data_IF_958693109975
#
_entry.id   IF_958693109975
#
_cell.length_a   1.000
_cell.length_b   1.000
_cell.length_c   1.000
_cell.angle_alpha   90.00
_cell.angle_beta   90.00
_cell.angle_gamma   90.00
#
_symmetry.space_group_name_H-M   'P 1'
#
loop_
_entity.id
_entity.type
_entity.pdbx_description
1 polymer ?
#
# COMPACT_ATOMS: atom_id res chain seq x y z
N UNK A 1 -4.69 -6.39 -16.32
CA UNK A 1 -3.50 -5.18 -16.87
C UNK A 1 -3.69 -3.78 -16.13
N UNK A 2 -4.65 -3.49 -15.02
CA UNK A 2 -4.49 -1.95 -14.84
C UNK A 2 -3.76 -1.75 -13.49
N UNK A 3 -3.67 -2.79 -12.74
CA UNK A 3 -3.05 -2.64 -11.64
C UNK A 3 -1.46 -2.14 -11.92
N UNK A 4 -0.66 -2.82 -12.97
CA UNK A 4 0.64 -2.55 -13.20
C UNK A 4 0.76 -1.00 -13.05
N UNK A 5 -0.01 -0.63 -14.01
CA UNK A 5 0.07 1.50 -14.35
C UNK A 5 -0.05 2.26 -13.35
N UNK A 6 -0.98 2.01 -12.00
CA UNK A 6 -1.00 2.84 -10.94
C UNK A 6 0.72 3.06 -10.39
N UNK A 7 0.97 1.19 -10.10
CA UNK A 7 2.15 0.85 -9.43
C UNK A 7 3.40 1.80 -10.15
N UNK A 8 3.67 1.49 -11.55
CA UNK A 8 4.56 2.25 -12.33
C UNK A 8 4.67 3.95 -12.56
N UNK A 9 3.19 4.24 -11.94
CA UNK A 9 2.80 6.14 -11.98
C UNK A 9 3.39 5.86 -10.47
N UNK A 10 3.40 5.70 -9.45
CA UNK A 10 3.78 6.10 -8.19
C UNK A 10 5.34 6.22 -8.13
N UNK A 11 5.87 4.65 -8.75
CA UNK A 11 7.57 4.56 -9.02
C UNK A 11 8.14 5.97 -9.55
N UNK A 12 7.41 6.83 -10.90
CA UNK A 12 7.68 7.73 -11.65
C UNK A 12 7.07 8.80 -10.78
N UNK A 13 6.59 9.05 -9.55
CA UNK A 13 6.37 9.74 -8.86
C UNK A 13 7.17 9.92 -7.61
N UNK A 14 8.06 8.72 -7.41
CA UNK A 14 8.89 8.82 -6.26
C UNK A 14 8.12 8.80 -5.26
N UNK A 15 6.91 8.04 -4.83
CA UNK A 15 6.38 7.58 -3.78
C UNK A 15 6.78 6.19 -3.66
N UNK A 16 6.99 5.29 -4.67
CA UNK A 16 7.21 4.03 -4.12
C UNK A 16 8.47 3.53 -5.01
N UNK A 17 9.80 2.92 -4.31
CA UNK A 17 10.91 2.46 -4.64
C UNK A 17 10.83 0.80 -5.38
N UNK A 18 11.78 0.74 -5.95
CA UNK A 18 12.18 -0.53 -6.39
C UNK A 18 12.20 -1.24 -5.59
N UNK A 19 11.77 -2.46 -4.73
CA UNK A 19 11.89 -3.32 -3.57
C UNK A 19 13.21 -4.42 -3.77
N UNK A 20 14.02 -4.87 -5.29
CA UNK A 20 14.00 -5.94 -6.01
C UNK A 20 13.02 -6.99 -6.16
N UNK A 21 13.80 -8.12 -6.06
CA UNK A 21 13.01 -9.64 -6.97
C UNK A 21 12.83 -9.93 -5.08
N UNK A 22 11.99 -10.42 -4.50
CA UNK A 22 11.73 -11.27 -3.55
C UNK A 22 11.30 -12.66 -3.77
N UNK A 23 11.78 -13.76 -3.53
CA UNK A 23 10.47 -14.93 -3.67
C UNK A 23 10.14 -15.60 -5.71
N UNK A 24 11.26 -14.72 -5.89
CA UNK A 24 10.67 -14.87 -7.50
C UNK A 24 9.83 -13.43 -8.18
N UNK A 25 9.16 -12.75 -7.43
CA UNK A 25 8.21 -11.61 -7.39
C UNK A 25 8.91 -10.18 -7.29
N UNK A 26 8.60 -9.14 -8.19
CA UNK A 26 9.59 -7.75 -8.34
C UNK A 26 7.97 -6.94 -7.23
N UNK A 27 9.34 -6.76 -6.40
CA UNK A 27 8.33 -6.01 -5.17
C UNK A 27 8.85 -4.35 -5.39
N UNK A 28 7.77 -3.82 -4.06
CA UNK A 28 7.96 -2.44 -4.42
C UNK A 28 8.26 -2.28 -2.83
N UNK A 29 8.74 -0.25 -2.58
CA UNK A 29 8.58 0.04 -0.74
C UNK A 29 8.16 1.33 -0.98
N UNK A 30 7.05 1.80 -0.31
CA UNK A 30 7.60 3.29 0.64
C UNK A 30 8.39 3.10 1.71
N UNK A 31 8.58 4.91 1.16
CA UNK A 31 9.68 5.09 2.39
C UNK A 31 8.63 5.51 3.86
N UNK A 32 8.95 5.21 5.22
CA UNK A 32 8.34 5.74 6.60
C UNK A 32 7.42 6.60 6.07
N UNK A 33 7.92 7.90 5.77
CA UNK A 33 7.74 9.36 5.86
C UNK A 33 6.60 9.41 4.50
N UNK A 34 6.29 8.53 3.66
CA UNK A 34 5.58 8.33 2.68
C UNK A 34 4.27 7.93 3.27
N UNK A 35 4.57 6.51 3.70
CA UNK A 35 3.42 5.65 4.42
C UNK A 35 2.62 6.48 5.18
N UNK A 36 3.72 7.55 6.47
CA UNK A 36 2.74 7.99 7.60
C UNK A 36 2.06 9.32 6.68
N UNK A 37 2.52 9.89 5.84
CA UNK A 37 1.46 10.67 5.38
C UNK A 37 0.51 9.96 4.41
N UNK A 38 0.30 8.87 3.81
CA UNK A 38 -0.12 8.13 3.60
C UNK A 38 -1.53 7.87 4.52
N UNK A 39 -0.86 7.58 5.41
CA UNK A 39 -2.00 6.92 6.85
C UNK A 39 -2.76 8.49 7.59
N UNK A 40 -1.90 9.59 7.23
CA UNK A 40 -2.65 10.83 7.76
C UNK A 40 -3.60 10.94 7.33
N UNK A 41 -3.22 11.07 6.06
CA UNK A 41 -4.43 11.23 5.17
C UNK A 41 -5.48 10.78 5.04
N UNK A 42 -5.71 8.91 5.45
CA UNK A 42 -6.84 8.28 5.54
C UNK A 42 -7.33 8.15 6.41
N UNK A 43 -6.80 8.82 7.59
CA UNK A 43 -7.75 8.86 8.68
C UNK A 43 -7.90 9.84 8.88
N UNK A 44 -8.11 11.06 7.78
CA UNK A 44 -8.58 12.78 8.11
C UNK A 44 -9.69 12.35 6.82
N UNK A 45 -9.46 11.48 5.96
CA UNK A 45 -10.81 11.48 5.08
C UNK A 45 -11.52 10.43 5.28
N UNK A 46 -11.16 9.47 5.81
CA UNK A 46 -12.29 8.36 6.26
C UNK A 46 -13.35 8.55 7.59
N UNK A 47 -14.87 9.04 7.49
CA UNK A 47 -15.46 9.27 8.41
C UNK A 47 -15.01 7.68 9.21
N UNK A 48 -14.70 7.41 10.48
CA UNK A 48 -14.26 6.40 11.77
C UNK A 48 -14.67 4.66 11.10
N UNK A 49 -15.30 4.81 10.33
CA UNK A 49 -16.28 3.26 10.35
C UNK A 49 -15.38 2.51 9.64
N UNK A 50 -14.72 2.74 8.84
CA UNK A 50 -13.66 1.73 7.66
C UNK A 50 -12.21 1.66 8.04
N UNK A 51 -11.80 1.41 8.99
CA UNK A 51 -9.93 1.80 8.95
C UNK A 51 -9.83 -0.09 9.47
N UNK A 52 -8.65 -0.62 8.15
CA UNK A 52 -8.76 -1.76 8.65
C UNK A 52 -7.25 -1.93 8.03
N UNK A 53 -6.36 -2.04 8.87
CA UNK A 53 -5.11 -2.39 8.95
C UNK A 53 -4.38 -3.36 7.76
N UNK A 54 -4.10 -3.49 6.61
CA UNK A 54 -3.71 -4.37 5.95
C UNK A 54 -2.05 -4.47 6.14
N UNK A 55 -1.15 -6.30 6.37
CA UNK A 55 0.07 -6.01 6.09
C UNK A 55 0.14 -6.36 4.32
N UNK A 56 1.03 -5.54 4.36
CA UNK A 56 1.55 -5.11 2.84
C UNK A 56 2.38 -6.90 2.28
N UNK A 57 1.70 -7.55 1.36
CA UNK A 57 2.49 -8.42 0.65
C UNK A 57 1.37 -10.04 1.45
N UNK A 58 0.26 -9.89 1.86
CA UNK A 58 -0.49 -10.83 2.46
C UNK A 58 -1.30 -11.26 1.39
N UNK A 59 -1.41 -10.73 0.33
CA UNK A 59 -1.96 -11.02 -0.77
C UNK A 59 -3.67 -10.73 -0.67
N UNK A 60 -3.66 -10.20 0.34
CA UNK A 60 -5.50 -10.13 0.34
C UNK A 60 -6.23 -9.73 -1.15
N UNK A 61 -7.08 -10.33 -1.27
CA UNK A 61 -8.22 -10.28 -2.04
C UNK A 61 -9.33 -9.89 -1.53
N UNK A 62 -9.75 -10.32 -0.23
CA UNK A 62 -10.88 -9.45 -0.09
C UNK A 62 -10.06 -8.72 1.82
N UNK A 63 -11.25 -7.89 2.36
CA UNK A 63 -10.92 -7.34 3.17
C UNK A 63 -10.55 -8.22 4.55
N UNK A 64 -9.69 -7.98 5.57
CA UNK A 64 -9.18 -8.69 6.45
C UNK A 64 -10.45 -8.98 7.44
N UNK A 65 -10.81 -10.15 8.03
CA UNK A 65 -11.35 -9.95 8.76
C UNK A 65 -10.91 -9.53 10.29
N UNK A 66 -11.02 -7.92 10.72
CA UNK A 66 -10.11 -7.88 11.96
C UNK A 66 -10.74 -7.70 13.29
N UNK A 67 -10.67 -8.91 14.21
CA UNK A 67 -10.91 -9.09 15.26
C UNK A 67 -10.59 -7.89 16.09
N UNK A 68 -10.59 -7.80 16.96
CA UNK A 68 -10.34 -6.05 17.75
C UNK A 68 -9.66 -6.71 19.01
#
# INVERSE_FOLDING_TARGET
>A
MHGNYIINSLLSACLLENGGEIGGEDCVKMHDVVRDMALWIACELETKEEKFFVKAGAQLFEEPDVKA
#
